data_IF_048239799605
#
_entry.id   IF_048239799605
#
_cell.length_a   1.000
_cell.length_b   1.000
_cell.length_c   1.000
_cell.angle_alpha   90.00
_cell.angle_beta   90.00
_cell.angle_gamma   90.00
#
_symmetry.space_group_name_H-M   'P 1'
#
loop_
_entity.id
_entity.type
_entity.pdbx_description
1 polymer ?
#
# COMPACT_ATOMS: atom_id res chain seq x y z
N UNK A 1 12.97 -31.22 -16.89
CA UNK A 1 12.40 -31.36 -15.76
C UNK A 1 13.00 -29.62 -15.09
N UNK A 2 14.20 -28.74 -15.57
CA UNK A 2 14.78 -27.95 -15.29
C UNK A 2 14.00 -26.49 -16.02
N UNK A 3 13.18 -27.02 -17.62
CA UNK A 3 12.77 -25.86 -18.16
C UNK A 3 11.32 -25.74 -17.83
N UNK A 4 10.34 -27.05 -16.90
CA UNK A 4 9.21 -26.47 -16.66
C UNK A 4 9.08 -26.05 -15.10
N UNK A 5 10.00 -26.05 -14.71
CA UNK A 5 10.35 -24.94 -13.07
C UNK A 5 10.49 -24.15 -13.66
N UNK A 6 10.63 -23.68 -14.93
CA UNK A 6 11.38 -22.10 -15.06
C UNK A 6 10.14 -21.66 -15.23
N UNK A 7 9.30 -22.30 -16.21
CA UNK A 7 8.39 -21.66 -16.65
C UNK A 7 6.91 -21.14 -15.88
N UNK A 8 7.36 -22.58 -14.88
CA UNK A 8 6.22 -22.48 -13.42
C UNK A 8 6.53 -20.95 -12.26
N UNK A 9 7.83 -20.67 -13.00
CA UNK A 9 8.45 -19.36 -12.44
C UNK A 9 7.63 -18.71 -13.05
N UNK A 10 7.58 -18.90 -14.18
CA UNK A 10 6.57 -16.90 -14.71
C UNK A 10 5.36 -16.66 -14.36
N UNK A 11 4.49 -17.57 -14.18
CA UNK A 11 3.41 -17.55 -12.81
C UNK A 11 3.63 -17.20 -12.00
N UNK A 12 4.43 -17.45 -10.73
CA UNK A 12 4.98 -16.67 -9.95
C UNK A 12 5.17 -15.22 -10.11
N UNK A 13 5.96 -14.86 -11.03
CA UNK A 13 6.49 -13.60 -11.48
C UNK A 13 5.01 -12.80 -11.77
N UNK A 14 4.53 -13.29 -12.97
CA UNK A 14 3.56 -12.81 -13.46
C UNK A 14 2.69 -12.35 -11.98
N UNK A 15 2.30 -12.97 -11.06
CA UNK A 15 1.73 -12.76 -9.86
C UNK A 15 2.60 -11.41 -9.35
N UNK A 16 3.61 -11.59 -8.69
CA UNK A 16 4.30 -10.18 -7.63
C UNK A 16 4.20 -9.41 -9.16
N UNK A 17 4.31 -9.11 -10.44
CA UNK A 17 4.05 -7.86 -11.07
C UNK A 17 2.91 -6.96 -10.84
N UNK A 18 1.99 -8.24 -11.07
CA UNK A 18 0.06 -7.68 -10.54
C UNK A 18 0.48 -7.30 -9.27
N UNK A 19 0.63 -7.57 -7.98
CA UNK A 19 0.69 -7.09 -6.70
C UNK A 19 1.23 -5.59 -7.40
N UNK A 20 2.77 -5.67 -7.56
CA UNK A 20 3.40 -4.71 -7.74
C UNK A 20 2.72 -2.93 -8.55
N UNK A 21 1.81 -4.07 -9.37
CA UNK A 21 0.88 -2.74 -10.77
C UNK A 21 -0.01 -2.11 -9.91
N UNK A 22 -0.75 -3.06 -9.30
CA UNK A 22 -1.95 -2.65 -8.02
C UNK A 22 -1.49 -1.81 -7.03
N UNK A 23 -0.30 -1.91 -6.30
CA UNK A 23 0.10 -1.18 -5.26
C UNK A 23 0.62 0.17 -6.15
N UNK A 24 1.11 0.24 -6.74
CA UNK A 24 1.50 1.43 -7.31
C UNK A 24 0.48 1.94 -7.81
N UNK A 25 -0.77 1.60 -8.48
CA UNK A 25 -1.99 2.73 -8.83
C UNK A 25 -2.44 2.94 -7.61
N UNK A 26 -2.98 1.80 -6.29
CA UNK A 26 -3.47 2.41 -5.38
C UNK A 26 -3.31 3.33 -4.43
N UNK A 27 -1.61 3.63 -4.65
CA UNK A 27 -0.76 4.57 -3.85
C UNK A 27 -1.24 5.87 -4.83
N UNK A 28 -1.11 5.93 -6.12
CA UNK A 28 -1.48 7.06 -6.90
C UNK A 28 -3.06 7.37 -6.41
N UNK A 29 -4.04 6.42 -6.40
CA UNK A 29 -5.28 6.69 -5.92
C UNK A 29 -5.62 7.34 -4.65
N UNK A 30 -4.75 7.08 -3.65
CA UNK A 30 -4.53 7.56 -2.36
C UNK A 30 -4.19 8.77 -2.43
N UNK A 31 -2.95 9.19 -3.22
CA UNK A 31 -2.58 10.95 -3.31
C UNK A 31 -3.42 11.44 -3.64
N UNK A 32 -4.32 11.31 -5.49
CA UNK A 32 -5.52 12.00 -5.45
C UNK A 32 -6.35 12.31 -4.64
N UNK A 33 -7.08 11.20 -4.02
CA UNK A 33 -8.30 11.01 -2.91
C UNK A 33 -7.53 12.00 -2.12
N UNK A 34 -6.64 12.20 -1.47
CA UNK A 34 -6.07 13.26 -0.76
C UNK A 34 -6.11 15.17 -0.93
N UNK A 35 -5.90 14.70 -1.95
CA UNK A 35 -5.88 16.05 -3.40
C UNK A 35 -7.42 16.47 -3.06
N UNK A 36 -8.26 15.85 -3.27
CA UNK A 36 -9.51 15.81 -3.79
C UNK A 36 -10.30 15.94 -2.25
N UNK A 37 -9.31 15.64 -1.60
CA UNK A 37 -10.55 15.60 -0.26
C UNK A 37 -11.17 14.38 0.68
N UNK A 38 -11.38 13.13 -0.70
CA UNK A 38 -12.23 12.30 -0.68
C UNK A 38 -12.19 11.55 -0.23
N UNK A 39 -12.64 11.12 1.52
CA UNK A 39 -11.91 10.40 2.28
C UNK A 39 -12.32 8.89 1.91
N UNK A 40 -13.68 8.82 1.22
CA UNK A 40 -13.96 7.34 1.04
C UNK A 40 -13.32 6.49 -0.15
N UNK A 41 -12.70 7.46 -1.28
CA UNK A 41 -11.97 6.99 -2.32
C UNK A 41 -10.70 6.85 -1.72
N UNK A 42 -10.18 7.35 -0.51
CA UNK A 42 -8.61 7.29 0.12
C UNK A 42 -8.95 6.04 1.06
N UNK A 43 -9.94 5.63 1.75
CA UNK A 43 -10.44 4.13 2.39
C UNK A 43 -10.40 2.59 1.01
N UNK A 44 -11.20 3.27 0.35
CA UNK A 44 -10.84 2.26 -0.93
C UNK A 44 -9.30 1.90 -1.34
N UNK A 45 -8.93 2.72 -2.20
CA UNK A 45 -7.46 2.77 -2.36
C UNK A 45 -6.93 2.21 -1.40
N UNK A 46 -6.37 2.13 -0.21
CA UNK A 46 -5.78 2.00 1.02
C UNK A 46 -5.97 0.28 1.60
N UNK A 47 -7.61 0.02 1.26
CA UNK A 47 -7.71 -1.08 0.82
C UNK A 47 -7.27 -2.15 0.07
N UNK A 48 -7.68 -1.72 -1.31
CA UNK A 48 -6.66 -2.52 -2.43
C UNK A 48 -5.28 -2.81 -2.05
N UNK A 49 -4.57 -1.53 -1.98
CA UNK A 49 -3.19 -1.94 -1.25
C UNK A 49 -2.84 -2.64 -0.50
N UNK A 50 -3.80 -2.76 0.81
CA UNK A 50 -3.42 -3.98 1.50
C UNK A 50 -3.66 -5.50 1.10
N UNK A 51 -4.32 -5.45 0.23
CA UNK A 51 -4.78 -6.67 -0.35
C UNK A 51 -3.83 -7.37 -1.36
N UNK A 52 -2.66 -6.37 -1.47
CA UNK A 52 -1.43 -6.69 -2.46
C UNK A 52 -0.15 -7.08 -1.50
N UNK A 53 -0.85 -6.91 -0.04
CA UNK A 53 0.40 -7.21 1.29
C UNK A 53 2.01 -6.27 0.77
N UNK A 54 1.70 -5.37 -0.12
CA UNK A 54 2.96 -4.56 -0.13
C UNK A 54 3.07 -3.12 0.14
N UNK A 55 1.52 -3.10 1.47
CA UNK A 55 1.85 -1.82 1.88
C UNK A 55 2.87 -1.37 3.14
N UNK A 56 3.36 -0.25 2.89
CA UNK A 56 4.28 0.22 3.61
C UNK A 56 3.55 0.82 4.90
N UNK A 57 4.62 1.30 6.40
CA UNK A 57 4.19 1.68 7.20
C UNK A 57 3.86 3.16 7.13
N UNK A 58 4.66 4.05 5.55
CA UNK A 58 4.11 5.13 5.32
C UNK A 58 2.94 5.25 4.86
N UNK A 59 2.79 4.46 4.09
CA UNK A 59 1.12 4.21 3.42
C UNK A 59 0.13 4.41 4.65
N UNK A 60 0.07 3.44 5.49
CA UNK A 60 -0.40 3.70 6.82
C UNK A 60 -0.77 4.94 7.91
N UNK A 61 0.83 5.39 7.79
CA UNK A 61 0.62 6.84 8.40
C UNK A 61 0.55 8.19 7.66
N UNK A 62 0.18 7.84 6.31
CA UNK A 62 -0.45 8.84 5.22
C UNK A 62 -2.22 8.82 5.02
N UNK A 63 -2.51 7.35 5.13
CA UNK A 63 -4.04 6.95 5.27
C UNK A 63 -4.81 7.54 6.49
N UNK A 64 -4.07 6.95 7.85
CA UNK A 64 -4.49 7.41 9.32
C UNK A 64 -4.41 8.94 9.00
N UNK A 65 -3.09 9.68 8.63
CA UNK A 65 -2.79 11.17 9.05
C UNK A 65 -4.39 11.96 8.08
N UNK A 66 -5.01 11.61 6.90
CA UNK A 66 -5.91 11.81 6.23
C UNK A 66 -7.13 11.45 6.96
N UNK A 67 -7.38 10.37 7.05
CA UNK A 67 -8.87 9.67 7.88
C UNK A 67 -9.24 10.29 9.10
N UNK A 68 -8.34 9.70 10.18
CA UNK A 68 -7.96 9.63 11.15
C UNK A 68 -7.18 10.56 11.74
N UNK A 69 -6.52 11.89 12.00
CA UNK A 69 -5.38 12.74 12.10
C UNK A 69 -4.97 12.08 13.56
N UNK A 70 -5.65 12.58 14.61
CA UNK A 70 -5.17 11.36 15.71
C UNK A 70 -4.79 9.90 15.54
N UNK A 71 -5.12 9.14 15.21
CA UNK A 71 -4.49 7.80 15.09
C UNK A 71 -3.40 7.76 13.50
N UNK A 72 -3.13 9.04 12.62
CA UNK A 72 -1.93 9.01 11.84
C UNK A 72 -1.11 9.50 12.89
N UNK A 73 -1.01 10.75 13.54
CA UNK A 73 0.05 11.25 14.82
C UNK A 73 0.78 10.48 15.48
N UNK A 74 -0.10 9.49 15.79
CA UNK A 74 0.52 8.29 17.03
C UNK A 74 1.11 7.38 16.33
N UNK A 75 1.02 6.97 15.14
CA UNK A 75 1.21 6.24 14.71
C UNK A 75 2.74 6.91 13.94
N UNK A 76 3.01 7.64 13.78
CA UNK A 76 4.09 8.63 13.22
C UNK A 76 4.86 9.21 14.55
N UNK A 77 4.43 9.09 15.80
CA UNK A 77 5.49 8.90 16.60
C UNK A 77 6.19 7.96 16.82
N UNK A 78 5.08 6.54 17.03
CA UNK A 78 5.90 5.19 17.51
C UNK A 78 7.12 5.10 16.61
N UNK A 79 6.86 5.40 15.15
CA UNK A 79 7.67 4.81 14.32
C UNK A 79 8.69 5.89 14.32
N UNK A 80 8.98 7.17 14.70
CA UNK A 80 10.26 8.01 15.41
C UNK A 80 10.90 7.42 16.19
N UNK A 81 9.92 6.49 17.59
CA UNK A 81 10.34 5.85 18.68
C UNK A 81 11.50 4.81 18.04
N UNK A 82 10.71 4.25 17.33
CA UNK A 82 11.59 3.11 17.01
C UNK A 82 12.70 2.92 16.09
N UNK A 83 13.06 3.98 15.65
CA UNK A 83 14.19 4.37 14.82
C UNK A 83 15.52 4.84 15.67
N UNK A 84 15.24 4.98 16.84
CA UNK A 84 16.21 4.88 17.91
C UNK A 84 16.67 3.56 18.19
#
# INVERSE_FOLDING_TARGET
>A
MHVIEEICKENQKSSIYEKMIKATFSRQRMELAIELKDKNLCKRAYKELKDTKLQTEQDRIRMYMFVSPIKGIILRIIRKLGEK
#
